data_IF_885944298383
#
_entry.id   IF_885944298383
#
_cell.length_a   1.000
_cell.length_b   1.000
_cell.length_c   1.000
_cell.angle_alpha   90.00
_cell.angle_beta   90.00
_cell.angle_gamma   90.00
#
_symmetry.space_group_name_H-M   'P 1'
#
loop_
_entity.id
_entity.type
_entity.pdbx_description
1 polymer ?
#
# COMPACT_ATOMS: atom_id res chain seq x y z
N UNK A 1 -54.36 9.28 -14.23
CA UNK A 1 -53.06 8.32 -15.02
C UNK A 1 -51.57 8.90 -14.50
N UNK A 2 -51.17 8.42 -13.15
CA UNK A 2 -50.02 9.03 -12.44
C UNK A 2 -48.86 8.53 -13.83
N UNK A 3 -48.20 9.25 -13.84
CA UNK A 3 -46.97 8.48 -14.69
C UNK A 3 -45.94 8.53 -13.07
N UNK A 4 -45.36 7.53 -13.00
CA UNK A 4 -44.29 7.77 -12.16
C UNK A 4 -42.84 8.26 -13.11
N UNK A 5 -41.91 8.97 -12.29
CA UNK A 5 -40.83 9.19 -12.73
C UNK A 5 -39.69 7.55 -12.83
N UNK A 6 -39.28 8.00 -14.39
CA UNK A 6 -37.98 7.15 -14.39
C UNK A 6 -37.25 7.09 -13.03
N UNK A 7 -36.87 5.84 -12.85
CA UNK A 7 -35.42 6.05 -12.30
C UNK A 7 -34.43 5.69 -12.93
N UNK A 8 -33.63 6.91 -13.14
CA UNK A 8 -32.71 6.85 -13.94
C UNK A 8 -30.75 5.56 -14.05
N UNK A 9 -31.24 5.07 -14.84
CA UNK A 9 -29.76 3.88 -15.11
C UNK A 9 -28.73 4.99 -14.52
N UNK A 10 -28.66 5.23 -14.69
CA UNK A 10 -27.28 6.46 -13.77
C UNK A 10 -27.27 6.00 -12.24
N UNK A 11 -27.89 5.58 -11.64
CA UNK A 11 -28.10 5.06 -10.07
C UNK A 11 -27.10 3.68 -9.90
N UNK A 12 -27.76 2.92 -11.01
CA UNK A 12 -27.38 1.26 -10.65
C UNK A 12 -25.72 1.58 -11.03
N UNK A 13 -25.30 2.09 -12.12
CA UNK A 13 -23.50 1.58 -12.49
C UNK A 13 -22.79 2.62 -10.85
N UNK A 14 -23.88 3.38 -10.52
CA UNK A 14 -22.13 3.50 -9.39
C UNK A 14 -22.15 3.17 -8.09
N UNK A 15 -23.36 1.91 -8.26
CA UNK A 15 -23.09 0.87 -7.21
C UNK A 15 -22.98 -0.52 -7.12
N UNK A 16 -21.46 -0.47 -8.05
CA UNK A 16 -21.20 -1.63 -8.65
C UNK A 16 -19.46 -1.64 -7.75
N UNK A 17 -19.51 -2.27 -6.76
CA UNK A 17 -18.11 -2.91 -6.14
C UNK A 17 -17.90 -1.63 -4.64
N UNK A 18 -19.16 -1.72 -4.24
CA UNK A 18 -19.17 -0.87 -2.73
C UNK A 18 -20.15 -1.79 -1.81
N UNK A 19 -19.51 -2.34 -0.65
CA UNK A 19 -20.49 -3.40 0.39
C UNK A 19 -21.72 -2.26 0.41
N UNK A 20 -22.62 -2.83 1.16
CA UNK A 20 -23.71 -2.68 2.64
C UNK A 20 -22.82 -2.34 3.15
N UNK A 21 -22.71 -0.77 3.46
CA UNK A 21 -22.00 -0.26 4.40
C UNK A 21 -20.82 1.04 4.20
N UNK A 22 -20.15 0.88 2.64
CA UNK A 22 -19.68 1.93 2.12
C UNK A 22 -20.06 3.31 1.79
N UNK A 23 -18.91 3.84 1.26
CA UNK A 23 -19.51 5.91 1.40
C UNK A 23 -20.65 5.82 0.69
N UNK A 24 -21.42 6.74 0.86
CA UNK A 24 -22.41 7.09 0.38
C UNK A 24 -22.61 8.15 -0.53
N UNK A 25 -21.78 8.94 -0.07
CA UNK A 25 -21.69 10.60 -0.99
C UNK A 25 -20.11 10.55 -1.32
N UNK A 26 -19.91 11.90 -2.15
CA UNK A 26 -19.09 11.78 -2.43
C UNK A 26 -17.99 13.51 -1.75
N UNK A 27 -18.92 13.76 -0.54
CA UNK A 27 -18.53 14.04 0.56
C UNK A 27 -17.79 13.38 1.78
N UNK A 28 -18.58 12.38 2.13
CA UNK A 28 -17.60 11.17 2.75
C UNK A 28 -16.29 10.69 2.23
N UNK A 29 -16.52 10.84 1.01
CA UNK A 29 -14.78 9.91 0.75
C UNK A 29 -14.40 11.27 0.20
N UNK A 30 -14.38 12.74 0.77
CA UNK A 30 -13.33 13.54 0.61
C UNK A 30 -13.27 13.87 1.99
N UNK A 31 -14.27 13.21 3.07
CA UNK A 31 -13.67 13.61 4.40
C UNK A 31 -12.83 12.38 5.05
N UNK A 32 -13.11 10.93 4.19
CA UNK A 32 -12.35 10.03 4.17
C UNK A 32 -10.38 10.25 4.29
N UNK A 33 -10.70 11.12 2.69
CA UNK A 33 -9.28 11.39 2.28
C UNK A 33 -8.70 12.09 3.15
N UNK A 34 -9.51 13.14 3.53
CA UNK A 34 -8.51 14.47 4.48
C UNK A 34 -8.46 13.91 5.89
N UNK A 35 -9.24 12.59 6.56
CA UNK A 35 -8.67 12.04 7.62
C UNK A 35 -7.40 10.83 7.64
N UNK A 36 -7.42 10.03 6.46
CA UNK A 36 -6.18 9.75 6.43
C UNK A 36 -5.16 10.05 6.31
N UNK A 37 -5.06 11.28 5.17
CA UNK A 37 -4.11 12.36 5.07
C UNK A 37 -3.64 13.03 5.86
N UNK A 38 -3.96 13.00 7.36
CA UNK A 38 -3.87 13.93 8.16
C UNK A 38 -3.04 13.20 9.40
N UNK A 39 -3.71 11.53 9.37
CA UNK A 39 -3.02 10.56 9.91
C UNK A 39 -1.95 9.94 9.70
N UNK A 40 -1.19 10.85 8.51
CA UNK A 40 -0.03 9.63 7.70
C UNK A 40 0.65 11.06 7.70
N UNK A 41 1.68 11.09 8.54
CA UNK A 41 2.82 12.46 8.44
C UNK A 41 3.47 12.45 6.97
N UNK A 42 4.15 11.27 6.48
CA UNK A 42 4.76 11.08 5.09
C UNK A 42 3.61 11.52 3.63
N UNK A 43 2.22 11.29 3.72
CA UNK A 43 1.73 11.39 2.66
C UNK A 43 1.25 10.12 1.63
N UNK A 44 0.19 10.07 0.81
CA UNK A 44 0.42 8.93 0.38
C UNK A 44 0.40 9.24 -1.28
N UNK A 45 0.44 8.73 -2.25
CA UNK A 45 0.42 8.66 -3.79
C UNK A 45 -1.06 8.69 -4.14
N UNK A 46 -1.45 9.28 -5.36
CA UNK A 46 -3.24 9.32 -5.50
C UNK A 46 -2.88 7.77 -5.92
N UNK A 47 -2.55 6.69 -6.78
CA UNK A 47 -2.61 5.35 -6.92
C UNK A 47 -2.81 4.82 -5.21
N UNK A 48 -2.10 4.98 -4.72
CA UNK A 48 -1.82 4.12 -3.45
C UNK A 48 -3.41 4.52 -2.85
N UNK A 49 -3.80 6.09 -2.51
CA UNK A 49 -5.15 6.15 -1.83
C UNK A 49 -6.00 5.67 -2.65
N UNK A 50 -6.12 5.42 -3.91
CA UNK A 50 -7.24 5.09 -4.36
C UNK A 50 -7.36 3.77 -4.27
N UNK A 51 -6.34 2.84 -4.14
CA UNK A 51 -6.55 1.55 -4.33
C UNK A 51 -6.47 1.00 -2.58
N UNK A 52 -6.27 2.02 -1.92
CA UNK A 52 -6.22 1.62 -0.27
C UNK A 52 -8.42 1.71 -0.28
N UNK A 53 -8.64 2.63 -0.59
CA UNK A 53 -9.94 2.57 -0.84
C UNK A 53 -10.90 1.67 -1.32
N UNK A 54 -10.46 1.77 -2.78
CA UNK A 54 -11.18 0.48 -3.27
C UNK A 54 -11.21 -1.15 -3.13
N UNK A 55 -9.85 -1.12 -2.27
CA UNK A 55 -9.29 -2.89 -2.29
C UNK A 55 -9.93 -3.32 -0.78
N UNK A 56 -10.58 -1.91 0.09
CA UNK A 56 -11.39 -2.44 1.36
C UNK A 56 -13.11 -2.30 0.99
N UNK A 57 -13.27 -2.07 -0.91
CA UNK A 57 -14.28 -1.84 -1.20
C UNK A 57 -15.39 -0.74 -0.72
N UNK A 58 -14.85 0.57 -0.18
CA UNK A 58 -15.31 2.10 0.43
C UNK A 58 -16.06 2.57 -0.76
N UNK A 59 -14.99 2.81 -1.51
CA UNK A 59 -15.65 3.93 -2.87
C UNK A 59 -15.15 3.41 -4.49
N UNK A 60 -15.76 3.36 -5.17
CA UNK A 60 -14.75 3.07 -6.74
C UNK A 60 -13.97 3.98 -7.30
N UNK A 61 -13.09 3.76 -8.26
CA UNK A 61 -12.10 4.40 -8.34
C UNK A 61 -12.35 5.63 -9.17
N UNK A 62 -13.17 5.74 -9.83
CA UNK A 62 -13.77 7.22 -10.50
C UNK A 62 -14.62 8.16 -9.35
N UNK A 63 -15.08 7.64 -8.39
CA UNK A 63 -15.72 8.69 -7.04
C UNK A 63 -14.55 9.16 -6.38
N UNK A 64 -13.65 7.96 -5.73
CA UNK A 64 -12.16 8.72 -5.73
C UNK A 64 -11.46 9.24 -6.06
N UNK A 65 -10.98 8.96 -7.49
CA UNK A 65 -10.34 9.83 -8.40
C UNK A 65 -11.09 11.53 -8.26
N UNK A 66 -12.27 11.40 -8.14
CA UNK A 66 -13.21 12.50 -8.50
C UNK A 66 -12.81 13.55 -7.56
N UNK A 67 -13.22 12.74 -6.00
CA UNK A 67 -12.91 13.34 -4.71
C UNK A 67 -11.63 14.14 -4.83
N UNK A 68 -10.62 13.34 -4.42
CA UNK A 68 -9.12 14.01 -4.57
C UNK A 68 -9.13 15.04 -5.48
N UNK A 69 -9.04 14.90 -7.18
CA UNK A 69 -8.68 15.87 -7.85
C UNK A 69 -9.74 17.35 -7.78
N UNK A 70 -11.13 17.43 -6.55
CA UNK A 70 -11.95 18.25 -6.26
C UNK A 70 -11.13 19.22 -5.29
N UNK A 71 -10.45 18.22 -3.98
CA UNK A 71 -9.86 18.61 -2.86
C UNK A 71 -8.72 19.37 -3.03
N UNK A 72 -7.98 18.80 -4.24
CA UNK A 72 -6.52 19.55 -4.75
C UNK A 72 -6.44 20.73 -5.02
N UNK A 73 -7.71 20.77 -5.92
CA UNK A 73 -8.23 22.22 -6.59
C UNK A 73 -8.91 23.02 -5.76
N UNK A 74 -9.34 22.82 -4.40
CA UNK A 74 -10.20 23.54 -3.34
C UNK A 74 -8.68 23.81 -2.61
N UNK A 75 -7.40 23.53 -2.63
CA UNK A 75 -6.45 24.15 -1.99
C UNK A 75 -6.64 22.92 -0.48
N UNK A 76 -7.06 22.03 -0.29
CA UNK A 76 -7.23 21.01 0.51
C UNK A 76 -6.47 19.56 0.54
N UNK A 77 -5.79 19.45 -0.36
CA UNK A 77 -4.59 18.49 -0.54
C UNK A 77 -3.90 19.53 -1.12
N UNK A 78 -2.22 19.23 -0.73
CA UNK A 78 -0.71 20.03 -1.09
C UNK A 78 0.19 18.85 -2.12
N UNK A 79 0.80 19.24 -3.12
CA UNK A 79 1.90 17.87 -3.60
C UNK A 79 3.49 18.14 -2.99
N UNK A 80 3.30 17.35 -2.46
CA UNK A 80 5.23 17.15 -2.08
C UNK A 80 6.01 16.44 -2.91
N UNK A 81 6.49 16.98 -4.03
CA UNK A 81 7.46 16.28 -4.47
C UNK A 81 8.87 15.82 -4.27
N UNK A 82 9.11 14.73 -3.83
CA UNK A 82 10.10 13.67 -3.55
C UNK A 82 10.73 12.94 -4.82
N UNK A 83 10.98 11.59 -4.51
CA UNK A 83 11.37 10.64 -5.75
C UNK A 83 10.22 9.91 -6.53
N UNK A 84 9.07 10.25 -5.81
CA UNK A 84 7.78 9.78 -6.15
C UNK A 84 6.82 11.31 -5.78
N UNK A 85 5.66 11.65 -6.27
CA UNK A 85 4.80 12.67 -6.20
C UNK A 85 3.34 11.96 -4.95
N UNK A 86 4.20 12.50 -4.14
CA UNK A 86 3.40 12.89 -2.80
C UNK A 86 1.82 13.29 -2.26
N UNK A 87 1.24 13.12 -1.69
CA UNK A 87 0.22 14.55 -1.11
C UNK A 87 -0.12 14.44 0.38
N UNK A 88 -0.27 15.55 1.05
CA UNK A 88 -0.59 15.68 2.23
C UNK A 88 -1.47 16.60 2.48
N UNK A 89 -1.98 16.46 3.45
CA UNK A 89 -3.67 17.39 3.95
C UNK A 89 -2.96 18.91 4.44
N UNK A 90 -3.06 19.97 3.87
CA UNK A 90 -3.05 21.21 4.11
C UNK A 90 -3.90 21.58 5.39
N UNK A 91 -3.87 23.14 5.92
CA UNK A 91 -4.55 23.08 7.35
C UNK A 91 -6.41 23.13 7.06
N UNK A 92 -6.26 23.87 5.87
CA UNK A 92 -7.75 24.02 5.33
C UNK A 92 -8.67 22.54 5.10
N UNK A 93 -7.97 21.23 5.14
CA UNK A 93 -8.16 19.80 4.49
C UNK A 93 -8.14 19.12 6.13
N UNK A 94 -7.25 19.63 7.12
CA UNK A 94 -7.10 18.99 8.30
C UNK A 94 -8.66 19.97 9.05
N UNK A 95 -9.17 20.53 9.07
CA UNK A 95 -10.28 21.00 9.46
C UNK A 95 -11.47 19.91 8.89
N UNK A 96 -11.43 20.12 7.50
CA UNK A 96 -12.44 18.89 6.60
C UNK A 96 -12.61 17.41 7.89
N UNK A 97 -11.28 17.06 8.10
CA UNK A 97 -10.86 15.66 8.73
C UNK A 97 -11.60 15.80 10.15
N UNK A 98 -11.74 17.14 10.58
CA UNK A 98 -12.06 17.64 11.86
C UNK A 98 -13.85 17.17 11.97
N UNK A 99 -14.38 17.27 11.17
CA UNK A 99 -15.85 17.41 11.11
C UNK A 99 -16.23 16.05 11.03
N UNK A 100 -15.12 14.68 10.74
CA UNK A 100 -15.57 13.33 10.53
C UNK A 100 -16.17 12.61 11.85
N UNK A 101 -15.85 13.51 13.48
CA UNK A 101 -16.31 12.12 14.29
C UNK A 101 -17.61 11.87 14.51
N UNK A 102 -18.40 13.04 13.57
CA UNK A 102 -19.87 12.57 13.06
C UNK A 102 -20.56 12.02 12.06
N UNK A 103 -19.87 11.89 11.55
CA UNK A 103 -20.29 11.42 10.26
C UNK A 103 -19.96 9.98 9.71
N UNK A 104 -18.64 9.46 10.07
CA UNK A 104 -18.08 8.16 9.64
C UNK A 104 -18.13 7.44 10.51
N UNK A 105 -18.62 6.05 10.32
CA UNK A 105 -18.27 5.03 11.46
C UNK A 105 -16.80 4.32 11.94
N UNK A 106 -16.30 4.29 13.28
CA UNK A 106 -15.03 4.79 13.70
C UNK A 106 -14.68 2.99 13.21
N UNK A 107 -15.27 2.43 12.63
CA UNK A 107 -14.65 0.94 12.25
C UNK A 107 -14.18 1.02 10.80
N UNK A 108 -14.93 1.65 9.86
CA UNK A 108 -14.30 2.59 8.02
C UNK A 108 -13.23 3.15 8.38
N UNK A 109 -12.80 4.06 9.29
CA UNK A 109 -11.78 4.93 9.84
C UNK A 109 -10.26 3.99 10.04
N UNK A 110 -10.82 2.74 11.33
CA UNK A 110 -9.73 2.03 11.52
C UNK A 110 -9.22 1.28 10.32
N UNK A 111 -10.48 0.47 9.52
CA UNK A 111 -10.39 -0.14 8.27
C UNK A 111 -8.91 0.39 7.33
N UNK A 112 -9.34 1.97 7.04
CA UNK A 112 -8.55 2.40 6.21
C UNK A 112 -7.52 2.61 6.52
N UNK A 113 -7.43 3.13 7.78
CA UNK A 113 -5.57 3.60 8.37
C UNK A 113 -4.82 2.40 9.15
N UNK A 114 -5.13 1.36 8.80
CA UNK A 114 -4.81 -0.15 9.09
C UNK A 114 -4.35 -0.55 7.81
N UNK A 115 -5.53 -0.28 6.67
CA UNK A 115 -4.77 -0.59 5.14
C UNK A 115 -3.59 -0.21 4.36
N UNK A 116 -3.50 1.00 4.92
CA UNK A 116 -2.72 2.40 4.48
C UNK A 116 -1.39 2.24 5.65
N UNK A 117 -1.20 2.02 6.26
CA UNK A 117 -0.17 1.41 7.44
C UNK A 117 0.32 0.60 7.05
N UNK A 118 -0.67 -0.26 6.64
CA UNK A 118 0.29 -2.18 6.53
C UNK A 118 0.68 -1.74 4.71
N UNK A 119 0.21 -0.61 3.83
CA UNK A 119 0.96 -0.24 2.62
C UNK A 119 2.03 0.26 2.42
N UNK A 120 1.87 1.25 3.46
CA UNK A 120 3.65 1.90 3.08
C UNK A 120 4.42 0.88 4.34
N UNK A 121 4.15 0.04 5.18
CA UNK A 121 5.33 -0.97 6.18
C UNK A 121 5.59 -1.62 4.88
N UNK A 122 4.67 -2.18 4.01
CA UNK A 122 4.93 -2.87 2.76
C UNK A 122 6.25 -2.35 1.37
N UNK A 123 5.60 -1.06 1.19
CA UNK A 123 6.71 -0.01 0.58
C UNK A 123 8.12 -0.13 1.13
N UNK A 124 7.65 0.39 2.69
CA UNK A 124 9.09 0.72 3.22
C UNK A 124 10.34 -0.66 3.18
N UNK A 125 9.16 -2.30 3.45
CA UNK A 125 10.23 -3.25 3.06
C UNK A 125 10.56 -3.61 1.54
N UNK A 126 9.95 -2.89 0.61
CA UNK A 126 10.04 -3.26 -0.27
C UNK A 126 11.52 -2.52 -1.19
N UNK A 127 11.53 -0.34 -0.95
CA UNK A 127 12.94 0.04 -0.89
C UNK A 127 14.39 -0.69 0.11
N UNK A 128 13.74 -1.40 1.15
CA UNK A 128 14.70 -1.22 1.85
C UNK A 128 15.14 -2.52 1.33
N UNK A 129 14.43 -3.57 0.79
CA UNK A 129 15.32 -4.98 0.19
C UNK A 129 15.12 -5.28 -1.19
N UNK A 130 15.55 -4.81 -2.20
CA UNK A 130 15.77 -4.60 -3.39
C UNK A 130 16.31 -5.91 -3.68
N UNK A 131 15.64 -6.32 -5.20
CA UNK A 131 15.98 -7.75 -5.61
C UNK A 131 16.28 -7.37 -7.28
N UNK A 132 17.45 -7.40 -7.82
CA UNK A 132 18.21 -7.04 -9.57
C UNK A 132 18.04 -8.48 -9.61
N UNK A 133 17.46 -8.95 -10.79
CA UNK A 133 17.90 -10.09 -12.12
C UNK A 133 18.47 -9.40 -12.63
N UNK A 134 19.27 -9.87 -13.65
CA UNK A 134 20.40 -9.65 -14.56
C UNK A 134 20.37 -10.85 -15.39
N UNK A 135 19.79 -10.75 -17.04
CA UNK A 135 19.88 -12.40 -17.28
C UNK A 135 21.18 -12.11 -17.91
N UNK A 136 21.83 -13.31 -17.67
CA UNK A 136 23.28 -13.50 -18.69
C UNK A 136 23.31 -14.43 -19.12
N UNK A 137 24.25 -14.87 -19.84
CA UNK A 137 24.28 -16.33 -21.30
C UNK A 137 23.79 -17.17 -21.28
N UNK A 138 23.83 -17.67 -19.52
CA UNK A 138 23.61 -19.35 -19.79
C UNK A 138 22.60 -19.52 -18.11
N UNK A 139 21.65 -18.48 -18.06
CA UNK A 139 20.93 -17.93 -16.76
C UNK A 139 20.57 -16.79 -16.24
N UNK A 140 20.46 -16.37 -14.71
CA UNK A 140 20.07 -15.17 -14.39
C UNK A 140 20.89 -14.73 -13.32
N UNK A 141 21.70 -13.99 -12.70
CA UNK A 141 22.24 -13.49 -11.63
C UNK A 141 21.29 -12.83 -10.88
N UNK A 142 21.12 -13.24 -9.94
CA UNK A 142 20.04 -12.26 -8.89
C UNK A 142 20.79 -12.12 -7.55
N UNK A 143 20.48 -10.69 -7.62
CA UNK A 143 21.76 -9.42 -6.78
C UNK A 143 20.44 -9.40 -5.55
N UNK A 144 20.57 -10.03 -4.33
CA UNK A 144 19.37 -9.59 -3.05
C UNK A 144 20.52 -8.74 -2.11
N UNK A 145 19.77 -7.58 -1.67
CA UNK A 145 19.86 -6.57 -0.85
C UNK A 145 19.14 -6.31 0.60
N UNK A 146 19.67 -6.34 1.74
CA UNK A 146 18.74 -5.64 3.00
C UNK A 146 19.83 -5.02 3.60
N UNK A 147 18.62 -3.75 3.44
CA UNK A 147 19.15 -2.54 4.08
C UNK A 147 18.41 -2.51 6.14
N UNK A 148 19.25 -1.90 6.85
CA UNK A 148 18.76 -1.64 7.84
C UNK A 148 17.99 -0.44 8.36
N UNK A 149 18.08 0.45 7.34
CA UNK A 149 17.47 1.44 7.56
C UNK A 149 18.82 2.68 6.92
N UNK A 150 19.96 2.79 8.54
CA UNK A 150 21.24 3.84 7.93
C UNK A 150 22.26 2.96 7.54
N UNK A 151 22.17 1.50 7.37
CA UNK A 151 23.08 0.55 7.12
C UNK A 151 22.91 -0.47 6.52
N UNK A 152 23.84 -0.67 5.24
CA UNK A 152 23.52 -2.42 4.88
C UNK A 152 23.72 -3.80 5.77
N UNK A 153 22.70 -4.48 5.83
CA UNK A 153 23.26 -5.32 6.62
C UNK A 153 23.61 -6.51 6.09
N UNK A 154 22.85 -6.56 4.69
CA UNK A 154 23.67 -8.14 3.91
C UNK A 154 23.02 -8.03 2.18
N UNK A 155 24.14 -7.72 1.42
CA UNK A 155 24.30 -8.34 -0.05
C UNK A 155 24.78 -9.20 -0.42
N UNK A 156 23.99 -10.12 -1.41
CA UNK A 156 24.46 -11.51 -1.88
C UNK A 156 24.42 -11.27 -3.28
N UNK A 157 24.67 -12.52 -4.00
CA UNK A 157 24.06 -12.56 -5.17
C UNK A 157 24.04 -14.08 -5.42
N UNK A 158 23.43 -14.69 -6.10
CA UNK A 158 23.06 -15.90 -6.18
C UNK A 158 23.06 -15.91 -8.04
N UNK A 159 23.64 -17.09 -8.57
CA UNK A 159 23.38 -18.04 -9.83
C UNK A 159 21.72 -18.72 -9.95
N UNK A 160 20.89 -18.16 -10.96
CA UNK A 160 19.95 -19.51 -11.15
C UNK A 160 20.03 -19.43 -13.00
N UNK A 161 19.58 -21.05 -12.80
CA UNK A 161 19.43 -21.45 -14.49
C UNK A 161 18.60 -20.98 -15.28
N UNK A 162 17.29 -20.31 -14.98
CA UNK A 162 16.22 -19.36 -15.79
C UNK A 162 15.48 -18.86 -14.92
N UNK A 163 15.20 -17.79 -15.71
CA UNK A 163 13.93 -16.75 -15.32
C UNK A 163 12.61 -17.24 -14.11
N UNK A 164 12.39 -18.44 -14.45
CA UNK A 164 11.81 -18.88 -13.57
C UNK A 164 11.79 -18.77 -12.26
N UNK A 165 13.19 -19.90 -11.84
CA UNK A 165 14.41 -19.31 -10.98
C UNK A 165 13.98 -18.06 -10.17
N UNK A 166 14.48 -17.48 -11.05
CA UNK A 166 14.80 -15.84 -10.66
C UNK A 166 13.82 -15.21 -9.86
N UNK A 167 12.41 -15.34 -10.35
CA UNK A 167 11.48 -14.62 -10.21
C UNK A 167 10.57 -15.45 -8.66
N UNK A 168 10.97 -16.55 -8.66
CA UNK A 168 10.97 -17.47 -7.39
C UNK A 168 11.35 -16.70 -6.25
N UNK A 169 13.10 -16.68 -6.34
CA UNK A 169 14.17 -16.19 -5.88
C UNK A 169 13.77 -14.74 -4.97
N UNK A 170 13.16 -13.96 -6.08
CA UNK A 170 13.00 -12.57 -5.97
C UNK A 170 11.53 -12.69 -4.89
N UNK A 171 10.68 -13.36 -5.61
CA UNK A 171 9.10 -13.55 -4.52
C UNK A 171 9.19 -14.13 -2.96
N UNK A 172 10.30 -15.17 -2.84
CA UNK A 172 10.29 -15.59 -1.70
C UNK A 172 11.36 -14.65 -0.47
N UNK A 173 12.40 -14.12 -1.44
CA UNK A 173 13.19 -13.12 -0.65
C UNK A 173 12.50 -11.90 0.13
N UNK A 174 11.26 -11.32 -1.04
CA UNK A 174 10.79 -10.03 -0.74
C UNK A 174 9.57 -10.12 0.57
N UNK A 175 9.28 -11.73 0.15
CA UNK A 175 8.35 -12.09 1.34
C UNK A 175 8.74 -12.06 3.11
N UNK A 176 9.86 -12.07 3.02
CA UNK A 176 10.11 -12.18 4.86
C UNK A 176 12.11 -12.03 4.47
N UNK A 177 12.64 -11.07 4.20
CA UNK A 177 13.35 -11.05 3.73
C UNK A 177 14.69 -11.24 5.56
N UNK A 178 13.99 -10.78 6.50
CA UNK A 178 14.39 -11.21 8.08
C UNK A 178 14.70 -12.44 8.32
N UNK A 179 13.88 -13.47 7.49
CA UNK A 179 13.94 -14.55 8.38
C UNK A 179 15.25 -15.15 7.20
N UNK A 180 15.70 -14.82 5.53
CA UNK A 180 16.39 -15.08 5.16
C UNK A 180 17.85 -14.66 5.91
N UNK A 181 17.79 -13.44 5.96
CA UNK A 181 19.19 -12.75 7.32
C UNK A 181 19.46 -13.83 8.16
N UNK A 182 18.56 -14.03 8.93
CA UNK A 182 18.49 -14.83 9.98
C UNK A 182 19.35 -16.58 9.85
N UNK A 183 18.47 -16.61 8.57
CA UNK A 183 19.21 -17.92 8.44
C UNK A 183 20.75 -18.26 7.89
N UNK A 184 20.98 -17.26 7.30
CA UNK A 184 22.41 -16.57 6.70
C UNK A 184 23.30 -16.53 7.62
N UNK A 185 22.97 -15.54 8.83
CA UNK A 185 23.86 -15.47 10.12
C UNK A 185 23.73 -17.00 11.15
N UNK A 186 22.44 -17.32 10.93
CA UNK A 186 22.50 -18.77 11.94
C UNK A 186 23.52 -20.17 11.12
N UNK A 187 23.71 -19.94 9.67
CA UNK A 187 24.45 -20.79 9.06
C UNK A 187 25.88 -20.64 9.21
N UNK A 188 26.08 -19.07 8.98
CA UNK A 188 27.86 -18.46 8.72
C UNK A 188 28.32 -18.89 10.44
N UNK A 189 27.44 -18.27 11.80
CA UNK A 189 27.67 -18.68 12.95
C UNK A 189 27.75 -20.32 13.58
N UNK A 190 27.33 -21.16 12.07
CA UNK A 190 27.50 -22.53 12.59
C UNK A 190 26.25 -22.57 14.02
N UNK A 191 25.16 -21.99 14.28
CA UNK A 191 24.34 -21.92 15.73
C UNK A 191 23.28 -22.63 15.01
N UNK A 192 23.59 -24.67 15.22
CA UNK A 192 22.38 -25.61 15.00
C UNK A 192 21.14 -25.56 15.70
N UNK A 193 21.29 -25.00 16.42
CA UNK A 193 19.67 -24.98 17.54
C UNK A 193 19.07 -23.97 16.60
N UNK A 194 19.56 -22.74 16.38
CA UNK A 194 18.64 -21.28 15.52
C UNK A 194 18.72 -21.62 14.17
N UNK A 195 19.62 -22.71 13.34
CA UNK A 195 19.27 -23.41 12.01
C UNK A 195 18.21 -23.92 12.02
N UNK A 196 17.92 -24.96 13.33
CA UNK A 196 17.09 -26.08 13.20
C UNK A 196 15.37 -25.19 13.15
N UNK A 197 15.66 -24.41 14.44
CA UNK A 197 14.35 -23.51 14.15
C UNK A 197 13.53 -22.67 13.30
N UNK A 198 14.75 -21.86 12.79
CA UNK A 198 14.59 -21.14 11.25
C UNK A 198 14.35 -21.96 10.10
N UNK A 199 14.35 -23.23 9.89
CA UNK A 199 13.98 -24.10 9.20
C UNK A 199 12.51 -24.70 9.24
N UNK A 200 12.40 -24.66 10.22
CA UNK A 200 10.86 -25.37 10.65
C UNK A 200 10.21 -23.77 10.19
N UNK A 201 10.26 -22.65 10.35
CA UNK A 201 9.47 -21.71 10.08
C UNK A 201 9.02 -21.16 8.33
N UNK A 202 10.12 -21.97 7.71
CA UNK A 202 10.21 -21.96 5.95
C UNK A 202 9.05 -23.44 5.76
N UNK A 203 8.76 -23.91 6.42
CA UNK A 203 7.69 -25.32 6.10
C UNK A 203 6.24 -24.49 5.74
#
# INVERSE_FOLDING_TARGET
RDVAPSRGLGDVYKRQGVKPGGLRSKQDIKLLICYLLSSIPQGLSKTDLINVLQDNNLANYFEVASAFDELLKQGNLTEAQEEETFYTVTASGKMIAQELDVSLPISIREQVLSAALSLMAQQKRERENTVTITKIENGCQVECHISGGEMDLMSFTLYVPDMMQAKLVKRNFQKDPQLIYSCMLAALTRNQDMVRELLGELS
#
